data_IF_424938765013
#
_entry.id   IF_424938765013
#
_cell.length_a   1.000
_cell.length_b   1.000
_cell.length_c   1.000
_cell.angle_alpha   90.00
_cell.angle_beta   90.00
_cell.angle_gamma   90.00
#
_symmetry.space_group_name_H-M   'P 1'
#
loop_
_entity.id
_entity.type
_entity.pdbx_description
1 polymer ?
#
# COMPACT_ATOMS: atom_id res chain seq x y z
N UNK A 1 50.88 57.52 -7.84
CA UNK A 1 49.72 58.20 -8.34
C UNK A 1 49.47 57.66 -9.28
N UNK A 2 48.70 56.37 -9.61
CA UNK A 2 47.83 55.51 -10.29
C UNK A 2 46.50 55.14 -9.30
N UNK A 3 45.68 56.10 -9.58
CA UNK A 3 44.65 56.10 -8.24
C UNK A 3 43.15 56.02 -9.03
N UNK A 4 42.23 55.37 -8.45
CA UNK A 4 40.88 55.32 -8.76
C UNK A 4 40.67 55.17 -9.76
N UNK A 5 40.97 54.97 -11.10
CA UNK A 5 40.36 54.52 -12.41
C UNK A 5 40.29 53.10 -12.23
N UNK A 6 40.84 52.63 -11.58
CA UNK A 6 40.64 50.80 -11.62
C UNK A 6 40.13 50.44 -10.70
N UNK A 7 39.67 51.04 -9.61
CA UNK A 7 38.26 50.43 -8.75
C UNK A 7 36.68 50.75 -9.55
N UNK A 8 36.67 52.19 -9.57
CA UNK A 8 35.69 52.31 -10.38
C UNK A 8 35.10 51.16 -11.94
N UNK A 9 36.23 50.72 -12.29
CA UNK A 9 35.99 49.79 -13.33
C UNK A 9 35.64 48.38 -12.97
N UNK A 10 35.73 48.33 -11.93
CA UNK A 10 35.18 46.87 -10.83
C UNK A 10 33.93 47.07 -10.54
N UNK A 11 33.23 48.19 -9.89
CA UNK A 11 32.24 47.95 -9.31
C UNK A 11 31.50 48.08 -10.50
N UNK A 12 31.48 48.65 -11.62
CA UNK A 12 30.03 48.63 -13.15
C UNK A 12 30.28 47.58 -13.29
N UNK A 13 31.06 46.81 -13.59
CA UNK A 13 30.94 45.56 -14.27
C UNK A 13 30.18 44.25 -13.62
N UNK A 14 30.51 44.39 -11.84
CA UNK A 14 29.35 43.42 -10.57
C UNK A 14 27.68 44.21 -11.18
N UNK A 15 27.42 45.39 -11.03
CA UNK A 15 25.63 45.95 -11.58
C UNK A 15 25.26 45.33 -12.85
N UNK A 16 26.42 45.22 -13.88
CA UNK A 16 25.63 44.80 -15.40
C UNK A 16 25.54 43.13 -15.09
N UNK A 17 26.14 42.36 -14.28
CA UNK A 17 25.67 41.10 -14.41
C UNK A 17 24.38 40.64 -13.60
N UNK A 18 24.52 41.49 -12.84
CA UNK A 18 23.13 41.38 -11.94
C UNK A 18 21.58 41.73 -12.36
N UNK A 19 21.46 42.69 -13.66
CA UNK A 19 20.51 42.73 -14.76
C UNK A 19 20.18 42.22 -15.91
N UNK A 20 21.06 41.50 -16.20
CA UNK A 20 20.82 40.14 -17.65
C UNK A 20 20.18 39.05 -16.54
N UNK A 21 20.77 38.66 -15.44
CA UNK A 21 20.47 37.57 -14.25
C UNK A 21 18.78 37.57 -14.29
N UNK A 22 18.10 38.93 -14.12
CA UNK A 22 17.08 39.15 -13.68
C UNK A 22 15.94 38.91 -15.09
N UNK A 23 16.54 39.23 -15.82
CA UNK A 23 15.40 39.39 -17.32
C UNK A 23 15.53 37.81 -18.06
N UNK A 24 15.88 37.05 -17.52
CA UNK A 24 15.85 35.31 -18.32
C UNK A 24 14.99 34.93 -17.11
N UNK A 25 14.28 35.27 -15.84
CA UNK A 25 13.62 34.82 -14.96
C UNK A 25 12.32 35.40 -15.17
N UNK A 26 11.82 35.95 -15.64
CA UNK A 26 10.43 37.10 -16.08
C UNK A 26 9.82 36.53 -17.59
N UNK A 27 10.89 36.01 -18.23
CA UNK A 27 9.97 35.85 -19.73
C UNK A 27 9.65 34.45 -19.93
N UNK A 28 9.71 33.43 -18.69
CA UNK A 28 9.49 32.20 -18.94
C UNK A 28 8.23 31.68 -18.24
N UNK A 29 7.23 32.44 -17.79
CA UNK A 29 6.40 32.21 -16.54
C UNK A 29 5.16 32.56 -17.41
N UNK A 30 5.08 33.11 -18.92
CA UNK A 30 3.52 33.43 -19.11
C UNK A 30 3.04 32.50 -19.93
N UNK A 31 3.55 31.86 -20.64
CA UNK A 31 3.64 30.56 -21.01
C UNK A 31 3.18 29.39 -21.17
N UNK A 32 3.42 29.12 -19.45
CA UNK A 32 3.03 27.74 -18.92
C UNK A 32 1.42 27.57 -18.13
N UNK A 33 0.70 28.76 -17.93
CA UNK A 33 -0.48 28.60 -17.21
C UNK A 33 -1.43 28.23 -17.64
N UNK A 34 -2.03 27.83 -19.10
CA UNK A 34 -3.10 27.49 -19.75
C UNK A 34 -2.82 26.17 -20.03
N UNK A 35 -1.78 25.33 -19.92
CA UNK A 35 -1.80 23.88 -20.07
C UNK A 35 -1.88 23.28 -18.74
N UNK A 36 -2.10 23.77 -17.82
CA UNK A 36 -2.63 22.92 -16.16
C UNK A 36 -3.99 22.20 -16.14
N UNK A 37 -4.53 23.28 -16.57
CA UNK A 37 -6.12 22.80 -16.35
C UNK A 37 -6.42 21.88 -16.82
N UNK A 38 -5.87 20.83 -17.68
CA UNK A 38 -6.76 19.67 -18.45
C UNK A 38 -6.01 18.40 -18.30
N UNK A 39 -5.21 17.65 -17.01
CA UNK A 39 -4.55 16.71 -16.27
C UNK A 39 -5.34 16.97 -15.03
N UNK A 40 -6.51 17.18 -14.56
CA UNK A 40 -7.88 16.56 -13.76
C UNK A 40 -8.65 15.72 -14.02
N UNK A 41 -8.88 14.74 -14.50
CA UNK A 41 -9.74 13.40 -15.17
C UNK A 41 -8.80 12.30 -15.29
N UNK A 42 -8.83 11.53 -14.80
CA UNK A 42 -8.41 9.86 -15.52
C UNK A 42 -7.11 9.36 -15.38
N UNK A 43 -6.30 9.40 -14.23
CA UNK A 43 -5.43 9.12 -13.35
C UNK A 43 -6.30 7.21 -13.31
N UNK A 44 -6.86 6.61 -14.43
CA UNK A 44 -7.26 5.94 -14.09
C UNK A 44 -6.12 4.19 -14.11
N UNK A 45 -6.51 3.79 -12.79
CA UNK A 45 -5.43 3.04 -11.91
C UNK A 45 -5.77 1.57 -12.52
N UNK A 46 -5.07 1.88 -13.78
CA UNK A 46 -5.12 0.40 -14.27
C UNK A 46 -4.46 -0.14 -14.13
N UNK A 47 -5.42 -1.76 -13.39
CA UNK A 47 -4.24 -2.49 -12.45
C UNK A 47 -5.37 -2.81 -11.38
N UNK A 48 -5.93 -1.89 -10.52
CA UNK A 48 -6.46 -2.38 -9.21
C UNK A 48 -7.87 -2.20 -9.52
N UNK A 49 -9.00 -3.28 -9.18
CA UNK A 49 -10.36 -4.01 -9.57
C UNK A 49 -10.81 -3.34 -8.29
N UNK A 50 -12.00 -3.13 -8.13
CA UNK A 50 -13.08 -3.00 -6.71
C UNK A 50 -13.49 -4.20 -6.49
N UNK A 51 -12.98 -4.96 -5.44
CA UNK A 51 -13.60 -6.01 -4.62
C UNK A 51 -14.88 -5.73 -3.80
N UNK A 52 -14.80 -4.48 -3.56
CA UNK A 52 -16.10 -3.89 -2.74
C UNK A 52 -15.87 -4.70 -1.49
N UNK A 53 -16.68 -4.32 -0.65
CA UNK A 53 -17.05 -4.60 1.13
C UNK A 53 -17.41 -6.21 1.34
N UNK A 54 -16.46 -7.15 1.62
CA UNK A 54 -16.93 -8.76 2.01
C UNK A 54 -18.21 -8.67 3.09
N UNK A 55 -18.44 -8.00 3.30
CA UNK A 55 -19.62 -8.02 4.38
C UNK A 55 -20.91 -7.87 3.79
N UNK A 56 -20.65 -7.34 2.55
CA UNK A 56 -21.87 -6.51 1.91
C UNK A 56 -22.34 -8.42 0.57
N UNK A 57 -21.39 -8.71 0.33
CA UNK A 57 -21.34 -10.13 0.00
C UNK A 57 -22.41 -10.90 0.47
N UNK A 58 -22.99 -12.07 -0.43
CA UNK A 58 -24.04 -12.84 -0.67
C UNK A 58 -23.49 -13.71 -0.07
N UNK A 59 -23.51 -14.47 1.24
CA UNK A 59 -22.80 -15.52 1.84
C UNK A 59 -23.25 -17.12 1.02
N UNK A 60 -23.72 -17.00 -0.17
CA UNK A 60 -25.06 -18.07 -1.04
C UNK A 60 -23.76 -18.76 -2.01
N UNK A 61 -23.90 -19.71 -1.85
CA UNK A 61 -22.68 -20.11 -3.67
C UNK A 61 -22.77 -19.25 -4.78
N UNK A 62 -23.60 -18.93 -5.03
CA UNK A 62 -23.88 -17.68 -6.14
C UNK A 62 -23.15 -16.68 -6.35
N UNK A 63 -22.55 -15.92 -5.32
CA UNK A 63 -21.71 -15.06 -4.94
C UNK A 63 -20.56 -14.80 -5.77
N UNK A 64 -20.46 -13.83 -6.54
CA UNK A 64 -19.80 -13.86 -7.92
C UNK A 64 -18.03 -13.89 -7.40
N UNK A 65 -17.32 -14.91 -7.82
CA UNK A 65 -15.74 -15.24 -7.54
C UNK A 65 -15.19 -13.95 -7.34
N UNK A 66 -14.55 -13.81 -6.34
CA UNK A 66 -13.16 -12.92 -6.10
C UNK A 66 -12.18 -13.51 -7.25
N UNK A 67 -11.72 -12.68 -8.03
CA UNK A 67 -10.50 -12.45 -8.72
C UNK A 67 -8.88 -13.13 -8.52
N UNK A 68 -8.95 -14.02 -9.38
CA UNK A 68 -7.36 -14.39 -8.89
C UNK A 68 -6.07 -13.67 -9.47
N UNK A 69 -5.31 -13.67 -9.25
CA UNK A 69 -3.65 -13.40 -9.63
C UNK A 69 -4.17 -11.63 -10.15
N UNK A 70 -4.89 -11.11 -9.56
CA UNK A 70 -5.33 -9.54 -9.70
C UNK A 70 -5.37 -8.53 -7.77
N UNK A 71 -4.30 -7.32 -8.53
CA UNK A 71 -4.37 -6.48 -7.55
C UNK A 71 -6.14 -5.89 -7.04
N UNK A 72 -6.89 -5.98 -5.82
CA UNK A 72 -7.91 -5.32 -5.90
C UNK A 72 -8.24 -4.42 -4.31
N UNK A 73 -8.80 -3.43 -4.45
CA UNK A 73 -9.56 -2.69 -3.23
C UNK A 73 -10.67 -3.49 -2.99
N UNK A 74 -10.15 -3.91 -1.41
CA UNK A 74 -11.20 -4.33 -0.70
C UNK A 74 -11.12 -4.21 0.52
N UNK A 75 -12.82 -4.06 1.14
CA UNK A 75 -12.81 -3.73 2.67
C UNK A 75 -12.89 -5.14 3.57
N UNK A 76 -12.89 -5.26 4.65
CA UNK A 76 -13.20 -7.05 5.26
C UNK A 76 -13.04 -6.16 6.61
N UNK A 77 -13.48 -7.00 7.34
CA UNK A 77 -13.46 -7.19 8.94
C UNK A 77 -12.87 -8.68 9.45
N UNK A 78 -12.08 -8.46 10.23
CA UNK A 78 -11.07 -9.83 11.13
C UNK A 78 -12.62 -10.52 11.65
N UNK A 79 -12.98 -11.96 11.47
CA UNK A 79 -14.04 -12.40 12.21
C UNK A 79 -13.57 -13.61 13.49
N UNK A 80 -12.04 -13.78 13.12
CA UNK A 80 -11.69 -14.40 14.45
C UNK A 80 -10.45 -14.13 15.48
N UNK A 81 -10.54 -14.37 16.43
CA UNK A 81 -9.14 -14.04 16.99
C UNK A 81 -8.30 -15.22 16.58
N UNK A 82 -8.20 -16.07 15.94
CA UNK A 82 -6.97 -16.87 15.46
C UNK A 82 -6.55 -16.24 14.75
N UNK A 83 -5.15 -15.70 14.82
CA UNK A 83 -4.20 -15.30 13.73
C UNK A 83 -3.05 -16.61 13.67
N UNK A 84 -2.95 -16.76 12.66
CA UNK A 84 -1.15 -17.67 11.64
C UNK A 84 -0.60 -16.87 11.65
N UNK A 85 0.73 -16.51 12.45
CA UNK A 85 2.03 -15.83 12.06
C UNK A 85 2.35 -16.79 11.60
N UNK A 86 3.42 -16.06 10.46
CA UNK A 86 4.62 -16.72 9.33
C UNK A 86 5.75 -15.40 9.14
N UNK A 87 6.82 -15.81 9.54
CA UNK A 87 8.26 -14.90 9.12
C UNK A 87 8.90 -14.99 10.44
N UNK A 88 9.69 -13.89 10.43
CA UNK A 88 10.27 -14.29 11.83
C UNK A 88 10.99 -12.57 11.86
N UNK A 89 10.81 -12.07 13.12
CA UNK A 89 10.94 -10.62 13.91
C UNK A 89 12.52 -10.66 14.03
N UNK A 90 12.91 -9.27 13.18
CA UNK A 90 14.10 -9.14 13.09
C UNK A 90 14.89 -9.03 14.97
N UNK A 91 15.61 -9.92 15.10
CA UNK A 91 16.38 -9.53 16.32
C UNK A 91 16.89 -8.20 16.93
N UNK A 92 17.11 -7.26 17.81
CA UNK A 92 18.03 -6.86 18.63
C UNK A 92 17.05 -5.02 18.18
N UNK A 93 16.21 -5.14 17.39
CA UNK A 93 15.91 -3.84 16.76
C UNK A 93 14.56 -3.48 18.32
N UNK A 94 15.14 -2.20 19.11
CA UNK A 94 14.67 -2.04 20.21
C UNK A 94 12.99 -1.13 20.04
N UNK A 95 12.50 -0.99 18.63
CA UNK A 95 11.25 -0.11 18.31
C UNK A 95 10.58 -1.37 18.09
N UNK A 96 9.61 -1.55 18.69
CA UNK A 96 8.74 -3.12 18.53
C UNK A 96 7.44 -3.28 17.50
N UNK A 97 7.61 -2.19 16.70
CA UNK A 97 7.10 -2.25 15.29
C UNK A 97 7.68 -2.62 14.12
N UNK A 98 9.11 -1.75 13.99
CA UNK A 98 10.22 -2.34 12.90
C UNK A 98 10.90 -3.74 13.34
N UNK A 99 10.63 -3.90 14.98
CA UNK A 99 11.05 -5.56 15.18
C UNK A 99 10.23 -6.58 14.43
N UNK A 100 9.10 -5.77 14.46
CA UNK A 100 8.51 -7.31 13.57
C UNK A 100 7.89 -6.97 11.88
N UNK A 101 9.09 -6.16 11.12
CA UNK A 101 8.93 -6.04 9.97
C UNK A 101 9.50 -7.32 9.21
N UNK A 102 8.85 -8.30 8.80
CA UNK A 102 9.29 -9.66 8.32
C UNK A 102 8.44 -10.54 8.73
N UNK A 103 7.78 -10.27 9.31
CA UNK A 103 6.34 -10.89 10.41
C UNK A 103 5.32 -11.04 9.32
N UNK A 104 4.67 -11.99 9.27
CA UNK A 104 3.08 -11.59 7.99
C UNK A 104 2.01 -12.72 9.09
N UNK A 105 1.00 -11.75 9.18
CA UNK A 105 -0.44 -12.20 9.97
C UNK A 105 -1.34 -12.58 9.28
N UNK A 106 -1.70 -14.11 8.92
CA UNK A 106 -3.07 -14.56 8.41
C UNK A 106 -4.27 -14.30 9.26
N UNK A 107 -5.05 -14.05 8.78
CA UNK A 107 -6.42 -14.01 9.83
C UNK A 107 -7.76 -14.01 8.77
N UNK A 108 -8.50 -15.02 9.15
CA UNK A 108 -9.84 -14.92 8.27
C UNK A 108 -10.89 -13.74 8.57
N UNK A 109 -11.08 -12.90 7.18
CA UNK A 109 -12.41 -12.49 6.98
C UNK A 109 -13.74 -12.80 7.28
N UNK A 110 -14.84 -11.72 7.35
CA UNK A 110 -16.40 -12.29 7.77
C UNK A 110 -16.36 -12.55 5.71
N UNK A 111 -17.91 -12.73 6.18
CA UNK A 111 -18.51 -13.17 4.89
C UNK A 111 -17.82 -13.87 3.63
N UNK A 112 -17.55 -14.22 3.35
CA UNK A 112 -16.35 -15.03 2.38
C UNK A 112 -14.99 -15.93 3.27
N UNK A 113 -15.03 -17.16 2.17
CA UNK A 113 -13.90 -17.88 2.91
C UNK A 113 -12.87 -17.51 2.00
N UNK A 114 -12.47 -15.73 2.81
CA UNK A 114 -11.17 -14.93 2.43
C UNK A 114 -10.34 -14.95 3.48
N UNK A 115 -8.48 -15.35 3.26
CA UNK A 115 -8.26 -14.66 4.75
C UNK A 115 -7.04 -13.80 4.42
N UNK A 116 -7.10 -12.83 5.25
CA UNK A 116 -5.80 -11.59 4.48
C UNK A 116 -4.70 -12.08 4.97
N UNK A 117 -3.49 -11.65 4.88
CA UNK A 117 -2.31 -11.59 4.94
C UNK A 117 -2.08 -10.04 5.22
N UNK A 118 -1.58 -9.77 6.45
CA UNK A 118 -1.30 -8.32 6.92
C UNK A 118 0.30 -8.19 7.44
N UNK A 119 0.91 -7.03 7.08
CA UNK A 119 2.11 -6.90 7.58
C UNK A 119 2.56 -6.85 9.17
N UNK A 120 2.88 -7.79 9.71
CA UNK A 120 3.48 -7.38 11.19
C UNK A 120 4.07 -5.95 11.76
N UNK A 121 5.35 -5.32 10.62
CA UNK A 121 5.57 -4.38 10.35
C UNK A 121 4.39 -3.14 10.42
N UNK A 122 3.20 -3.03 10.13
CA UNK A 122 2.46 -2.22 9.69
C UNK A 122 1.58 -1.45 10.59
N UNK A 123 2.43 0.07 10.96
CA UNK A 123 1.86 0.57 12.33
C UNK A 123 -0.01 0.56 12.40
N UNK A 124 -0.51 0.79 11.48
CA UNK A 124 -2.08 0.03 11.87
C UNK A 124 -2.77 -0.86 12.79
N UNK A 125 -1.86 -1.96 11.44
CA UNK A 125 -1.72 -2.98 11.97
C UNK A 125 -1.86 -3.11 13.78
N UNK A 126 -0.78 -2.80 13.98
CA UNK A 126 0.19 -3.20 15.44
C UNK A 126 -0.98 -2.06 16.66
N UNK A 127 -1.25 -1.03 16.03
CA UNK A 127 -2.04 0.18 16.85
C UNK A 127 -3.46 -0.44 16.98
N UNK A 128 -3.94 -1.63 16.23
CA UNK A 128 -5.11 -2.48 16.81
C UNK A 128 -4.68 -3.38 17.73
N UNK A 129 -3.65 -4.27 17.12
CA UNK A 129 -3.48 -5.39 17.77
C UNK A 129 -2.71 -5.42 19.42
N UNK A 130 -1.96 -4.66 19.43
CA UNK A 130 -0.77 -4.75 20.37
C UNK A 130 -1.69 -4.44 21.99
N UNK A 131 -2.63 -3.40 21.88
CA UNK A 131 -3.16 -3.59 22.83
C UNK A 131 -4.51 -4.47 23.79
N UNK A 132 -4.88 -4.66 22.60
CA UNK A 132 -6.06 -5.98 22.41
C UNK A 132 -5.44 -7.61 22.91
N UNK A 133 -4.30 -8.10 22.39
CA UNK A 133 -3.63 -8.86 21.92
C UNK A 133 -4.54 -9.86 21.00
N UNK A 134 -4.88 -8.79 19.72
CA UNK A 134 -6.22 -10.17 19.17
C UNK A 134 -6.25 -8.84 17.62
N UNK A 135 -6.29 -9.62 16.77
CA UNK A 135 -7.07 -8.30 15.46
C UNK A 135 -8.50 -9.23 15.34
N UNK A 136 -9.53 -9.46 16.42
CA UNK A 136 -10.89 -9.92 16.09
C UNK A 136 -11.56 -7.90 15.83
N UNK A 137 -12.07 -8.02 14.72
CA UNK A 137 -12.75 -7.03 14.68
C UNK A 137 -12.24 -5.99 14.01
N UNK A 138 -10.85 -6.21 13.82
CA UNK A 138 -9.87 -5.35 12.75
C UNK A 138 -10.92 -4.77 11.18
N UNK A 139 -10.81 -3.48 11.07
CA UNK A 139 -11.57 -3.40 9.66
C UNK A 139 -9.94 -3.09 8.76
N UNK A 140 -9.99 -4.34 7.55
CA UNK A 140 -9.28 -3.66 6.43
C UNK A 140 -9.84 -2.81 5.52
N UNK A 141 -9.25 -1.89 5.49
CA UNK A 141 -9.57 -0.88 3.94
C UNK A 141 -8.23 -0.96 3.23
N UNK A 142 -8.13 -1.56 1.78
CA UNK A 142 -6.65 -1.51 1.40
C UNK A 142 -6.61 -2.19 0.23
N UNK A 143 -5.42 -1.77 -0.44
CA UNK A 143 -5.14 -2.89 -1.85
C UNK A 143 -4.36 -3.74 -1.59
N UNK A 144 -4.68 -5.13 -2.01
CA UNK A 144 -4.25 -6.64 -2.05
C UNK A 144 -3.87 -7.25 -2.93
N UNK A 145 -3.27 -7.83 -3.26
CA UNK A 145 -3.10 -9.27 -4.31
C UNK A 145 -4.31 -10.39 -3.70
N UNK A 146 -5.55 -10.44 -4.39
CA UNK A 146 -6.17 -11.86 -4.47
C UNK A 146 -5.61 -12.85 -5.21
N UNK A 147 -5.36 -14.14 -4.40
CA UNK A 147 -4.83 -15.10 -5.51
C UNK A 147 -5.58 -16.77 -4.63
N UNK A 148 -5.32 -17.53 -5.60
CA UNK A 148 -6.06 -18.95 -4.62
C UNK A 148 -4.52 -19.82 -4.59
N UNK A 149 -4.30 -19.80 -3.32
CA UNK A 149 -3.17 -20.59 -2.59
C UNK A 149 -2.92 -21.98 -3.41
N UNK A 150 -4.39 -22.46 -3.98
CA UNK A 150 -4.50 -24.03 -4.53
C UNK A 150 -3.53 -24.28 -5.74
N UNK A 151 -3.91 -23.00 -6.50
CA UNK A 151 -3.28 -22.59 -8.33
C UNK A 151 -2.20 -22.20 -8.41
N UNK A 152 -1.88 -21.56 -7.40
CA UNK A 152 -0.57 -21.13 -7.57
C UNK A 152 0.67 -21.54 -6.60
N UNK A 153 1.47 -22.07 -7.78
CA UNK A 153 2.93 -23.23 -7.57
C UNK A 153 3.30 -22.40 -6.33
N UNK A 154 3.88 -23.71 -5.18
CA UNK A 154 4.85 -23.35 -4.12
C UNK A 154 3.83 -22.62 -3.33
N UNK A 155 2.15 -22.50 -3.48
CA UNK A 155 1.17 -22.16 -2.20
C UNK A 155 0.62 -23.28 -1.72
N UNK A 156 0.26 -24.14 -2.15
CA UNK A 156 -0.69 -25.53 -2.16
C UNK A 156 -0.44 -26.01 -0.82
N UNK A 157 0.90 -26.09 -0.01
CA UNK A 157 1.10 -26.21 1.23
C UNK A 157 0.08 -25.37 2.38
N UNK A 158 0.59 -23.67 1.85
CA UNK A 158 0.00 -22.93 2.22
C UNK A 158 -1.33 -22.84 2.60
N UNK A 159 -2.01 -22.67 1.27
CA UNK A 159 -3.38 -23.16 0.70
C UNK A 159 -4.18 -24.18 1.98
N UNK A 160 -3.54 -25.67 2.10
CA UNK A 160 -4.37 -26.51 2.62
C UNK A 160 -3.69 -26.20 4.29
N UNK A 161 -2.76 -25.67 4.59
CA UNK A 161 -2.67 -25.26 6.07
C UNK A 161 -4.01 -24.11 6.55
N UNK A 162 -3.74 -23.10 5.44
CA UNK A 162 -4.90 -22.02 5.68
C UNK A 162 -6.15 -22.78 6.01
N UNK A 163 -7.14 -23.79 5.27
CA UNK A 163 -8.16 -24.41 5.42
C UNK A 163 -8.38 -25.02 6.54
N UNK A 164 -7.63 -25.95 6.97
CA UNK A 164 -7.49 -26.73 8.15
C UNK A 164 -7.51 -25.51 9.26
N UNK A 165 -6.34 -24.85 9.52
CA UNK A 165 -6.11 -23.62 10.50
C UNK A 165 -7.52 -22.82 10.64
N UNK A 166 -8.26 -22.19 9.75
CA UNK A 166 -9.42 -21.36 9.62
C UNK A 166 -10.84 -22.35 9.78
N UNK A 167 -10.57 -23.67 9.77
CA UNK A 167 -11.81 -24.55 9.31
C UNK A 167 -12.98 -24.52 8.42
N UNK A 168 -11.61 -23.47 7.05
CA UNK A 168 -12.75 -23.39 5.86
C UNK A 168 -13.39 -24.79 5.08
N UNK A 169 -13.75 -24.54 4.16
CA UNK A 169 -14.58 -25.48 3.36
C UNK A 169 -13.47 -25.77 2.54
N UNK A 170 -12.63 -27.35 2.07
CA UNK A 170 -11.91 -28.01 1.16
C UNK A 170 -12.73 -27.72 -0.62
N UNK A 171 -13.71 -26.51 -1.01
CA UNK A 171 -14.11 -26.72 -1.58
C UNK A 171 -13.31 -25.66 -3.02
N UNK A 172 -12.07 -25.11 -3.12
CA UNK A 172 -11.36 -24.71 -3.76
C UNK A 172 -11.85 -22.94 -4.09
N UNK A 173 -13.07 -22.55 -3.05
CA UNK A 173 -13.78 -21.12 -2.65
C UNK A 173 -11.88 -20.36 -1.84
N UNK A 174 -11.81 -20.84 -1.60
CA UNK A 174 -10.52 -20.11 -0.38
C UNK A 174 -9.69 -18.93 -1.22
N UNK A 175 -9.64 -18.12 -0.88
CA UNK A 175 -8.88 -16.62 -1.59
C UNK A 175 -8.17 -16.13 -0.41
N UNK A 176 -6.47 -15.99 -0.76
CA UNK A 176 -5.63 -15.27 0.27
C UNK A 176 -6.09 -13.71 -0.33
N UNK A 177 -5.89 -12.99 0.10
CA UNK A 177 -5.81 -11.49 -0.08
C UNK A 177 -5.15 -10.60 0.61
N UNK A 178 -3.34 -10.66 0.22
CA UNK A 178 -2.38 -10.01 0.30
C UNK A 178 -2.32 -8.64 0.49
N UNK A 179 -2.42 -7.70 1.73
CA UNK A 179 -2.00 -6.17 1.55
C UNK A 179 -0.89 -5.76 1.96
N UNK A 180 -0.13 -7.22 1.87
CA UNK A 180 1.31 -6.58 1.96
C UNK A 180 2.31 -7.18 0.90
N UNK A 181 1.29 -7.52 0.15
CA UNK A 181 1.90 -6.96 -1.71
C UNK A 181 1.30 -6.00 -2.28
N UNK A 182 2.24 -4.88 -2.61
CA UNK A 182 1.73 -3.69 -3.22
C UNK A 182 1.99 -3.67 -4.61
N UNK A 183 1.06 -3.32 -5.58
CA UNK A 183 1.16 -3.22 -6.96
C UNK A 183 2.21 -2.15 -7.47
#
# INVERSE_FOLDING_TARGET
>A
MESEEEEEARGLAAIERRRRMRLLVVGLFAAGVISTMLWTRGGEDRGVLDCGDLSMRPTTPDAPPLPHDRHCRLVGMVQSDVVLSMGKETPGVQDPIARKVGLRYFVKLDGAPVVAVLAGGDPQVEAWRVPRDSLLGYRIEGVGRIFDPTREKGYDLLGATLLAHFHLPADGSLRVFDTADRP
#
